data_IF_858343313000
#
_entry.id   IF_858343313000
#
_cell.length_a   1.000
_cell.length_b   1.000
_cell.length_c   1.000
_cell.angle_alpha   90.00
_cell.angle_beta   90.00
_cell.angle_gamma   90.00
#
_symmetry.space_group_name_H-M   'P 1'
#
loop_
_entity.id
_entity.type
_entity.pdbx_description
1 polymer ?
#
# COMPACT_ATOMS: atom_id res chain seq x y z
N UNK A 1 -10.11 -25.94 12.19
CA UNK A 1 -10.81 -24.81 11.94
C UNK A 1 -12.29 -24.32 12.56
N UNK A 2 -12.18 -24.03 13.84
CA UNK A 2 -13.37 -23.28 14.60
C UNK A 2 -14.23 -22.65 13.91
N UNK A 3 -15.50 -23.26 13.29
CA UNK A 3 -17.00 -22.35 12.86
C UNK A 3 -16.99 -21.63 13.62
N UNK A 4 -17.42 -20.65 14.37
CA UNK A 4 -17.38 -20.08 15.49
C UNK A 4 -19.18 -19.73 15.16
N UNK A 5 -19.90 -20.79 15.49
CA UNK A 5 -21.03 -20.45 15.50
C UNK A 5 -22.21 -19.14 16.00
N UNK A 6 -22.22 -18.25 14.98
CA UNK A 6 -22.34 -17.58 15.15
C UNK A 6 -24.48 -17.53 15.04
N UNK A 7 -25.14 -17.46 16.42
CA UNK A 7 -26.66 -17.36 16.30
C UNK A 7 -27.27 -15.73 15.86
N UNK A 8 -28.86 -16.19 15.24
CA UNK A 8 -29.60 -15.09 14.70
C UNK A 8 -29.47 -14.02 16.03
N UNK A 9 -29.12 -12.58 15.56
CA UNK A 9 -29.73 -11.27 16.79
C UNK A 9 -30.56 -11.59 16.32
N UNK A 10 -31.95 -11.33 15.52
CA UNK A 10 -33.34 -11.45 15.90
C UNK A 10 -34.35 -12.34 16.34
N UNK A 11 -33.75 -13.67 16.09
CA UNK A 11 -34.70 -14.96 16.96
C UNK A 11 -33.77 -15.31 18.05
N UNK A 12 -33.00 -15.33 17.93
CA UNK A 12 -31.65 -15.57 19.15
C UNK A 12 -31.52 -17.50 19.17
N UNK A 13 -32.84 -18.54 18.02
CA UNK A 13 -32.34 -19.39 18.04
C UNK A 13 -31.80 -20.33 16.52
N UNK A 14 -31.92 -19.34 15.93
CA UNK A 14 -31.34 -20.11 14.85
C UNK A 14 -30.22 -19.69 14.09
N UNK A 15 -29.47 -20.70 13.18
CA UNK A 15 -28.06 -20.39 13.24
C UNK A 15 -28.27 -19.74 11.81
N UNK A 16 -26.99 -19.32 11.35
CA UNK A 16 -26.97 -17.75 10.47
C UNK A 16 -25.95 -18.60 9.09
N UNK A 17 -26.46 -19.10 8.08
CA UNK A 17 -26.48 -20.01 7.31
C UNK A 17 -25.15 -18.82 6.04
N UNK A 18 -24.38 -18.42 5.77
CA UNK A 18 -23.92 -17.89 4.40
C UNK A 18 -24.26 -18.22 2.80
N UNK A 19 -24.30 -16.81 1.92
CA UNK A 19 -24.83 -16.89 0.86
C UNK A 19 -24.61 -15.52 0.14
N UNK A 20 -24.43 -15.96 -1.45
CA UNK A 20 -24.14 -15.18 -2.05
C UNK A 20 -25.18 -14.39 -2.80
N UNK A 21 -25.15 -13.26 -3.32
CA UNK A 21 -26.16 -12.80 -4.19
C UNK A 21 -25.66 -11.75 -5.16
N UNK A 22 -26.09 -11.24 -6.66
CA UNK A 22 -25.90 -10.13 -7.00
C UNK A 22 -26.88 -8.98 -6.52
N UNK A 23 -26.15 -7.83 -6.74
CA UNK A 23 -26.30 -6.65 -5.94
C UNK A 23 -26.24 -5.27 -6.51
N UNK A 24 -26.73 -4.39 -6.63
CA UNK A 24 -27.07 -3.58 -7.70
C UNK A 24 -26.51 -2.37 -6.75
N UNK A 25 -25.18 -1.49 -7.34
CA UNK A 25 -25.03 -0.18 -6.26
C UNK A 25 -24.59 0.53 -7.71
N UNK A 26 -24.68 2.07 -7.07
CA UNK A 26 -24.10 3.26 -7.72
C UNK A 26 -23.12 3.94 -7.06
N UNK A 27 -22.53 4.44 -8.41
CA UNK A 27 -21.28 5.61 -7.91
C UNK A 27 -21.16 6.56 -9.20
N UNK A 28 -21.30 8.10 -8.84
CA UNK A 28 -21.94 8.71 -9.42
C UNK A 28 -22.21 8.95 -10.47
N UNK A 29 -23.64 8.21 -10.70
CA UNK A 29 -24.64 8.03 -11.63
C UNK A 29 -24.56 6.97 -12.64
N UNK A 30 -23.23 6.26 -11.83
CA UNK A 30 -22.88 4.45 -12.92
C UNK A 30 -23.08 3.73 -12.01
N UNK A 31 -24.08 2.58 -12.87
CA UNK A 31 -24.49 1.62 -12.33
C UNK A 31 -23.22 0.36 -12.29
N UNK A 32 -23.82 -0.09 -11.48
CA UNK A 32 -22.39 -1.56 -11.35
C UNK A 32 -23.25 -2.60 -11.00
N UNK A 33 -22.68 -4.09 -10.69
CA UNK A 33 -22.89 -5.33 -10.09
C UNK A 33 -22.50 -5.89 -9.37
N UNK A 34 -22.23 -5.84 -8.13
CA UNK A 34 -21.47 -6.92 -7.41
C UNK A 34 -22.02 -8.18 -7.33
N UNK A 35 -21.38 -9.22 -8.19
CA UNK A 35 -21.78 -10.42 -8.11
C UNK A 35 -21.72 -11.49 -7.23
N UNK A 36 -20.95 -11.79 -6.61
CA UNK A 36 -20.57 -12.03 -4.76
C UNK A 36 -20.75 -11.50 -3.82
N UNK A 37 -21.65 -11.18 -3.97
CA UNK A 37 -21.89 -9.99 -2.42
C UNK A 37 -22.36 -11.10 -1.60
N UNK A 38 -21.85 -10.50 -0.68
CA UNK A 38 -21.68 -11.92 0.81
C UNK A 38 -23.01 -11.19 1.46
N UNK A 39 -24.05 -12.14 2.33
CA UNK A 39 -24.56 -11.84 3.42
C UNK A 39 -25.10 -13.60 4.13
N UNK A 40 -25.96 -13.29 5.23
CA UNK A 40 -26.36 -14.67 6.20
C UNK A 40 -27.96 -14.68 5.89
N UNK A 41 -28.40 -15.87 6.27
CA UNK A 41 -29.75 -16.21 6.36
C UNK A 41 -30.19 -16.78 7.45
N UNK A 42 -31.01 -16.66 7.95
CA UNK A 42 -31.09 -17.41 9.33
C UNK A 42 -32.38 -18.34 9.47
N UNK A 43 -31.57 -19.87 9.58
CA UNK A 43 -32.51 -20.71 8.76
C UNK A 43 -34.10 -20.89 9.68
N UNK A 44 -33.86 -20.47 10.95
CA UNK A 44 -35.22 -20.29 11.72
C UNK A 44 -36.43 -19.42 11.05
N UNK A 45 -36.06 -18.26 11.35
CA UNK A 45 -36.96 -16.86 11.33
C UNK A 45 -36.55 -16.25 9.95
N UNK A 46 -35.46 -16.71 8.85
CA UNK A 46 -35.41 -16.04 7.78
C UNK A 46 -34.94 -14.72 7.32
N UNK A 47 -35.03 -14.17 8.68
CA UNK A 47 -33.86 -12.50 8.55
C UNK A 47 -32.45 -12.71 8.04
N UNK A 48 -32.57 -12.11 7.15
CA UNK A 48 -31.15 -11.63 6.14
C UNK A 48 -29.95 -10.54 6.83
N UNK A 49 -28.97 -10.35 7.14
CA UNK A 49 -27.95 -9.96 7.51
C UNK A 49 -26.55 -10.09 7.13
N UNK A 50 -26.00 -9.00 7.22
CA UNK A 50 -24.90 -8.88 6.25
C UNK A 50 -23.50 -8.50 7.71
N UNK A 51 -22.73 -9.78 8.12
CA UNK A 51 -22.36 -9.70 9.16
C UNK A 51 -21.17 -9.08 9.14
N UNK A 52 -19.97 -8.41 10.10
CA UNK A 52 -18.68 -7.58 10.44
C UNK A 52 -17.94 -7.65 8.80
N UNK A 53 -17.58 -9.27 8.92
CA UNK A 53 -16.45 -10.22 8.33
C UNK A 53 -17.16 -10.41 6.74
N UNK A 54 -18.50 -9.98 6.01
CA UNK A 54 -19.12 -9.88 5.00
C UNK A 54 -18.77 -8.93 4.77
N UNK A 55 -19.52 -7.71 5.15
CA UNK A 55 -19.40 -6.48 5.27
C UNK A 55 -18.05 -5.84 4.70
N UNK A 56 -17.21 -5.99 5.07
CA UNK A 56 -15.37 -5.62 5.16
C UNK A 56 -15.17 -6.62 3.39
N UNK A 57 -15.36 -8.23 3.12
CA UNK A 57 -15.22 -8.36 2.12
C UNK A 57 -16.41 -7.54 0.55
N UNK A 58 -17.88 -7.11 1.05
CA UNK A 58 -17.94 -6.59 0.23
C UNK A 58 -17.99 -5.37 0.27
N UNK A 59 -17.56 -4.69 1.74
CA UNK A 59 -17.07 -3.12 1.36
C UNK A 59 -15.69 -2.91 0.23
N UNK A 60 -14.83 -4.02 0.04
CA UNK A 60 -13.64 -4.21 -0.87
C UNK A 60 -14.23 -3.71 -2.67
N UNK A 61 -14.83 -5.14 -2.25
CA UNK A 61 -15.25 -5.13 -3.90
C UNK A 61 -15.99 -4.23 -4.87
N UNK A 62 -16.89 -3.33 -3.22
CA UNK A 62 -17.95 -1.58 -4.06
C UNK A 62 -16.33 -1.20 -4.35
N UNK A 63 -15.37 -1.05 -3.09
CA UNK A 63 -14.06 -0.08 -3.71
C UNK A 63 -13.22 -0.05 -5.01
N UNK A 64 -13.39 -1.61 -5.22
CA UNK A 64 -12.52 -1.55 -6.54
C UNK A 64 -12.79 -1.47 -7.99
N UNK A 65 -14.77 -1.89 -7.67
CA UNK A 65 -15.71 -1.18 -8.70
C UNK A 65 -15.96 0.50 -8.61
N UNK A 66 -15.86 1.03 -7.99
CA UNK A 66 -15.32 2.36 -7.68
C UNK A 66 -13.85 3.25 -8.12
N UNK A 67 -12.67 2.38 -7.83
CA UNK A 67 -11.92 2.69 -8.51
C UNK A 67 -11.72 2.13 -10.59
N UNK A 68 -12.42 1.54 -11.00
CA UNK A 68 -12.75 1.25 -12.50
C UNK A 68 -12.85 2.00 -12.74
N UNK A 69 -14.55 3.08 -11.81
CA UNK A 69 -15.42 4.03 -12.57
C UNK A 69 -14.62 5.03 -12.32
N UNK A 70 -13.28 5.30 -11.70
CA UNK A 70 -13.13 6.52 -11.57
C UNK A 70 -11.77 6.45 -12.59
N UNK A 71 -11.50 5.19 -13.25
CA UNK A 71 -10.11 4.87 -13.91
C UNK A 71 -8.82 4.84 -13.14
N UNK A 72 -8.82 4.68 -11.99
CA UNK A 72 -8.13 4.76 -10.89
C UNK A 72 -6.95 3.30 -10.97
N UNK A 73 -5.94 2.99 -10.41
CA UNK A 73 -4.78 1.54 -9.84
C UNK A 73 -5.89 1.05 -9.42
N UNK A 74 -5.88 0.00 -9.70
CA UNK A 74 -6.38 -1.14 -8.63
C UNK A 74 -5.43 -1.43 -7.63
N UNK A 75 -6.02 -2.12 -6.56
CA UNK A 75 -5.31 -3.00 -5.52
C UNK A 75 -3.89 -3.63 -5.70
N UNK A 76 -4.23 -4.35 -7.04
CA UNK A 76 -3.42 -5.22 -7.54
C UNK A 76 -1.99 -4.68 -8.14
N UNK A 77 -2.58 -3.28 -8.95
CA UNK A 77 -1.73 -2.22 -9.98
C UNK A 77 -0.62 -1.52 -8.82
N UNK A 78 -1.27 -1.47 -7.70
CA UNK A 78 -0.08 -0.30 -6.72
C UNK A 78 0.27 -1.88 -5.84
N UNK A 79 -0.11 -2.86 -5.75
CA UNK A 79 1.03 -4.07 -5.00
C UNK A 79 2.24 -4.29 -6.56
N UNK A 80 2.02 -4.49 -7.88
CA UNK A 80 2.76 -4.44 -9.11
C UNK A 80 3.95 -3.32 -8.55
N UNK A 81 3.27 -2.02 -9.18
CA UNK A 81 4.45 -0.61 -8.66
C UNK A 81 5.59 -1.17 -7.77
N UNK A 82 4.97 -1.42 -6.30
CA UNK A 82 6.00 -1.28 -5.34
C UNK A 82 6.89 -2.46 -5.36
N UNK A 83 6.26 -3.61 -5.92
CA UNK A 83 7.54 -5.07 -5.93
C UNK A 83 8.36 -4.92 -7.52
N UNK A 84 7.79 -3.89 -8.30
CA UNK A 84 8.77 -3.57 -9.53
C UNK A 84 10.00 -3.14 -8.68
N UNK A 85 10.19 -2.37 -7.83
CA UNK A 85 10.94 -1.51 -7.35
C UNK A 85 11.65 -2.37 -5.71
N UNK A 86 10.75 -3.52 -5.47
CA UNK A 86 11.20 -4.62 -4.43
C UNK A 86 11.48 -3.85 -3.05
N UNK A 87 10.00 -2.65 -2.92
CA UNK A 87 9.65 -2.49 -1.11
C UNK A 87 8.96 -3.19 -0.82
N UNK A 88 9.58 -2.75 0.73
CA UNK A 88 8.24 -3.52 1.30
C UNK A 88 7.22 -2.16 1.29
N UNK A 89 6.12 -2.38 2.58
CA UNK A 89 4.78 -1.50 1.95
C UNK A 89 5.27 -0.52 3.37
N UNK A 90 5.94 -0.68 4.15
CA UNK A 90 6.53 0.48 5.00
C UNK A 90 7.38 1.43 3.98
N UNK A 91 8.62 0.67 3.64
CA UNK A 91 9.06 1.68 2.55
C UNK A 91 8.55 2.09 1.63
N UNK A 92 7.77 1.74 1.01
CA UNK A 92 6.49 2.25 -0.15
C UNK A 92 6.23 3.41 0.73
N UNK A 93 5.48 3.04 1.65
CA UNK A 93 5.00 4.51 2.68
C UNK A 93 5.64 5.49 2.86
N UNK A 94 7.34 5.05 3.67
CA UNK A 94 8.28 6.20 3.28
C UNK A 94 8.52 7.31 2.08
N UNK A 95 8.64 6.42 1.28
CA UNK A 95 9.18 6.62 0.03
C UNK A 95 7.99 7.57 -0.91
N UNK A 96 6.84 7.04 -0.86
CA UNK A 96 5.84 7.76 -1.74
C UNK A 96 4.56 8.59 -0.53
N UNK A 97 4.90 8.51 0.58
CA UNK A 97 3.93 9.03 1.83
C UNK A 97 2.87 8.20 2.40
N UNK A 98 2.01 8.68 2.52
CA UNK A 98 0.55 8.76 2.79
C UNK A 98 0.24 7.75 4.30
N UNK A 99 1.14 8.02 4.89
CA UNK A 99 1.61 7.16 6.38
C UNK A 99 1.92 5.61 6.43
N UNK A 100 2.28 5.13 7.94
CA UNK A 100 2.97 3.64 7.96
C UNK A 100 1.91 2.72 7.06
N UNK A 101 0.62 3.04 7.38
CA UNK A 101 -0.47 1.63 6.79
C UNK A 101 -1.13 2.17 5.61
N UNK A 102 -0.34 2.85 4.80
CA UNK A 102 -1.23 3.17 3.49
C UNK A 102 -1.29 2.44 2.36
N UNK A 103 0.29 1.73 2.09
CA UNK A 103 0.24 0.50 0.80
C UNK A 103 -0.54 -0.51 1.75
N UNK A 104 -0.84 -0.94 2.99
CA UNK A 104 -1.52 -1.92 3.42
C UNK A 104 -2.94 -1.97 2.95
N UNK A 105 -3.09 -0.60 3.22
CA UNK A 105 -4.68 -0.06 2.54
C UNK A 105 -4.96 -0.44 1.59
N UNK A 106 -3.89 0.38 0.64
CA UNK A 106 -4.18 0.26 -0.55
C UNK A 106 -4.26 -1.34 -1.29
N UNK A 107 -2.88 -2.36 -1.32
CA UNK A 107 -2.83 -3.33 -1.49
C UNK A 107 -4.26 -3.92 -1.14
N UNK A 108 -5.07 -4.04 0.36
CA UNK A 108 -6.13 -4.63 0.99
C UNK A 108 -7.38 -4.05 -0.16
N UNK A 109 -7.22 -3.72 -0.72
CA UNK A 109 -8.61 -2.67 -1.42
C UNK A 109 -9.42 -1.70 -0.46
N UNK A 110 -8.92 -1.41 1.43
CA UNK A 110 -9.54 -0.68 2.16
C UNK A 110 -9.70 0.30 1.85
N UNK A 111 -8.83 0.94 1.29
CA UNK A 111 -8.71 2.34 1.30
C UNK A 111 -8.67 3.05 -0.57
N UNK A 112 -9.54 3.94 -0.92
CA UNK A 112 -9.37 4.47 -2.40
C UNK A 112 -8.33 5.30 -1.97
N UNK A 113 -6.69 4.91 -2.89
CA UNK A 113 -5.68 5.79 -2.97
C UNK A 113 -6.66 7.62 -3.55
N UNK A 114 -5.66 9.06 -3.03
CA UNK A 114 -6.00 10.22 -3.57
C UNK A 114 -5.44 10.47 -4.48
N UNK A 115 -6.26 11.30 -5.85
CA UNK A 115 -5.69 11.79 -7.05
C UNK A 115 -4.38 11.84 -7.50
N UNK A 116 -3.95 12.41 -6.22
CA UNK A 116 -1.84 12.84 -6.62
C UNK A 116 -1.26 11.35 -6.30
N UNK A 117 -1.74 10.30 -5.38
CA UNK A 117 -0.98 9.26 -4.68
C UNK A 117 -1.23 8.69 -6.42
N UNK A 118 -2.26 8.38 -6.83
CA UNK A 118 -2.76 7.38 -8.25
C UNK A 118 -1.25 7.91 -9.31
N UNK A 119 -1.79 9.17 -9.35
CA UNK A 119 -0.82 10.00 -10.40
C UNK A 119 1.11 9.82 -10.10
N UNK A 120 1.04 9.99 -8.99
CA UNK A 120 2.71 9.66 -8.22
C UNK A 120 3.07 8.15 -8.64
N UNK A 121 2.33 7.18 -8.39
CA UNK A 121 2.25 6.00 -9.10
C UNK A 121 2.29 5.67 -10.04
N UNK A 122 1.99 6.20 -10.86
CA UNK A 122 1.76 5.76 -12.72
C UNK A 122 3.06 6.57 -13.40
N UNK A 123 3.23 7.98 -12.79
CA UNK A 123 4.50 8.54 -13.62
C UNK A 123 5.85 8.32 -12.56
N UNK A 124 5.50 7.58 -11.67
CA UNK A 124 6.96 6.67 -10.92
C UNK A 124 7.25 5.33 -12.22
N UNK A 125 5.93 4.89 -12.57
CA UNK A 125 6.57 3.64 -13.04
C UNK A 125 6.44 3.40 -14.56
N UNK A 126 5.97 4.70 -14.83
CA UNK A 126 6.23 4.83 -16.38
C UNK A 126 7.41 5.99 -16.71
N UNK A 127 8.12 6.74 -16.01
CA UNK A 127 9.13 7.54 -16.58
C UNK A 127 10.54 7.20 -15.57
N UNK A 128 11.49 7.29 -16.15
CA UNK A 128 12.91 6.52 -15.71
C UNK A 128 13.28 7.89 -14.57
N UNK A 129 13.81 7.64 -13.68
CA UNK A 129 14.54 8.59 -12.89
C UNK A 129 13.89 9.20 -11.99
N UNK A 130 12.44 9.06 -11.65
CA UNK A 130 11.56 9.68 -10.74
C UNK A 130 11.37 8.93 -9.49
N UNK A 131 11.56 7.30 -9.69
CA UNK A 131 11.65 6.58 -8.48
C UNK A 131 13.04 6.98 -7.55
N UNK A 132 14.29 7.48 -8.42
CA UNK A 132 15.56 7.39 -7.81
C UNK A 132 15.52 9.10 -6.98
N UNK A 133 14.62 9.84 -7.78
CA UNK A 133 14.40 11.29 -7.13
C UNK A 133 13.50 11.18 -5.90
N UNK A 134 12.29 10.68 -6.05
CA UNK A 134 11.53 10.19 -5.01
C UNK A 134 12.94 9.78 -3.72
N UNK A 135 13.35 9.11 -3.87
CA UNK A 135 14.25 8.09 -3.07
C UNK A 135 15.23 9.25 -2.45
N UNK A 136 16.18 10.01 -3.64
CA UNK A 136 17.12 11.08 -2.96
C UNK A 136 16.42 12.47 -1.97
N UNK A 137 15.24 12.45 -2.16
CA UNK A 137 14.58 13.49 -1.64
C UNK A 137 14.12 13.28 -0.17
N UNK A 138 13.86 11.78 0.09
CA UNK A 138 13.68 11.17 1.35
C UNK A 138 14.97 10.80 1.98
N UNK A 139 15.99 10.74 1.60
CA UNK A 139 17.65 10.60 2.32
C UNK A 139 18.16 12.01 2.35
N UNK A 140 17.71 13.38 1.57
CA UNK A 140 17.75 14.76 1.80
C UNK A 140 17.66 15.15 3.46
N UNK A 141 16.07 14.92 3.31
CA UNK A 141 15.43 14.76 4.42
C UNK A 141 15.78 14.21 5.75
N UNK A 142 16.58 13.31 5.37
CA UNK A 142 17.44 12.40 7.03
C UNK A 142 18.97 13.04 6.88
N UNK A 143 19.50 13.79 5.75
CA UNK A 143 20.77 14.87 5.99
C UNK A 143 20.67 15.84 5.79
N UNK A 144 21.47 16.17 6.29
CA UNK A 144 21.65 18.25 6.19
C UNK A 144 23.24 18.09 6.07
N UNK A 145 23.37 17.59 4.59
CA UNK A 145 24.82 17.65 4.20
C UNK A 145 24.59 18.66 2.95
N UNK A 146 24.93 19.96 2.48
CA UNK A 146 25.11 20.92 1.79
C UNK A 146 26.24 19.98 -0.09
N UNK A 147 24.87 20.39 -0.43
CA UNK A 147 25.08 19.54 -2.19
C UNK A 147 25.08 20.77 -3.17
N UNK A 148 26.58 21.34 -3.40
CA UNK A 148 27.10 22.08 -4.61
C UNK A 148 26.65 21.62 -5.57
N UNK A 149 25.43 22.49 -6.42
CA UNK A 149 25.02 22.15 -7.30
C UNK A 149 25.84 22.07 -8.59
N UNK A 150 26.39 20.67 -9.60
CA UNK A 150 26.74 20.88 -10.53
C UNK A 150 25.94 20.74 -11.79
N UNK A 151 25.96 21.84 -13.02
CA UNK A 151 25.23 21.80 -13.40
C UNK A 151 25.53 21.10 -14.62
N UNK A 152 24.16 20.38 -15.11
CA UNK A 152 23.97 19.98 -15.89
C UNK A 152 23.44 19.88 -17.76
N UNK A 153 23.34 20.92 -17.89
CA UNK A 153 22.66 21.46 -19.67
C UNK A 153 21.22 21.70 -19.61
N UNK A 154 21.29 22.02 -21.03
CA UNK A 154 19.99 22.70 -20.93
C UNK A 154 19.19 21.50 -21.36
N UNK A 155 17.50 21.25 -21.51
CA UNK A 155 16.72 20.61 -22.10
C UNK A 155 15.52 21.72 -22.34
N UNK A 156 14.47 21.01 -23.19
CA UNK A 156 13.28 22.10 -23.40
C UNK A 156 12.30 22.86 -22.76
N UNK A 157 12.60 22.37 -21.09
CA UNK A 157 11.92 22.65 -19.96
C UNK A 157 13.07 23.48 -18.72
N UNK A 158 14.16 24.06 -19.37
CA UNK A 158 15.42 24.34 -18.76
C UNK A 158 16.60 23.86 -18.67
N UNK A 159 17.12 24.17 -17.06
CA UNK A 159 18.04 23.68 -16.90
C UNK A 159 18.48 22.18 -16.09
N UNK A 160 18.71 21.24 -16.51
CA UNK A 160 18.38 19.92 -15.56
C UNK A 160 19.69 19.68 -14.78
N UNK A 161 19.65 19.38 -13.40
CA UNK A 161 20.79 18.74 -12.74
C UNK A 161 20.33 17.09 -12.41
N UNK A 162 21.54 16.50 -12.55
CA UNK A 162 21.43 14.94 -12.04
C UNK A 162 22.67 14.97 -11.11
N UNK A 163 23.05 14.70 -10.42
CA UNK A 163 23.86 14.37 -9.57
C UNK A 163 24.18 12.83 -9.60
N UNK A 164 25.12 12.28 -10.62
CA UNK A 164 25.06 10.94 -10.94
C UNK A 164 24.07 9.61 -11.39
N UNK A 165 23.97 9.19 -12.18
CA UNK A 165 25.10 8.84 -13.24
C UNK A 165 24.19 8.35 -14.46
N UNK A 166 25.09 9.11 -15.92
CA UNK A 166 24.90 8.39 -17.14
C UNK A 166 24.81 7.08 -17.28
N UNK A 167 24.08 6.02 -17.46
CA UNK A 167 23.90 6.15 -19.11
C UNK A 167 23.14 5.00 -19.06
N UNK A 168 22.12 4.90 -20.61
CA UNK A 168 22.12 4.30 -21.37
C UNK A 168 21.41 2.49 -21.23
N UNK A 169 20.03 2.81 -21.88
CA UNK A 169 19.98 1.10 -22.55
C UNK A 169 20.50 1.53 -24.18
N UNK A 170 20.87 0.97 -24.85
CA UNK A 170 20.35 -0.84 -24.58
C UNK A 170 21.63 -1.70 -25.35
N UNK A 171 22.54 -2.93 -24.32
CA UNK A 171 22.67 -3.83 -24.67
C UNK A 171 23.41 -4.65 -23.18
N UNK A 172 22.62 -5.69 -23.29
CA UNK A 172 22.99 -6.92 -22.02
C UNK A 172 24.36 -7.43 -22.56
N UNK A 173 25.20 -7.17 -21.61
CA UNK A 173 26.41 -8.02 -21.69
C UNK A 173 26.85 -8.22 -19.83
N UNK A 174 26.94 -9.40 -19.63
CA UNK A 174 26.55 -9.27 -18.07
C UNK A 174 28.07 -9.47 -17.64
N UNK A 175 28.67 -8.81 -16.87
CA UNK A 175 29.96 -9.45 -15.85
C UNK A 175 29.79 -9.10 -14.44
N UNK A 176 30.17 -9.99 -13.36
CA UNK A 176 30.04 -10.06 -11.87
C UNK A 176 31.34 -9.67 -11.72
N UNK A 177 31.38 -9.06 -10.53
CA UNK A 177 32.08 -9.98 -9.62
C UNK A 177 32.44 -8.97 -8.28
N UNK A 178 32.60 -9.36 -7.01
CA UNK A 178 32.94 -9.03 -6.23
C UNK A 178 32.40 -8.02 -4.56
N UNK A 179 31.31 -8.81 -4.04
CA UNK A 179 31.08 -8.53 -3.04
C UNK A 179 32.27 -8.94 -1.67
N UNK A 180 33.40 -8.86 -1.81
CA UNK A 180 34.35 -9.02 -0.73
C UNK A 180 33.47 -8.48 0.70
N UNK A 181 33.06 -9.48 1.58
CA UNK A 181 32.78 -9.67 2.83
C UNK A 181 33.24 -9.00 3.82
N UNK A 182 32.64 -7.70 4.46
CA UNK A 182 33.24 -7.37 5.84
C UNK A 182 32.41 -7.68 7.02
N UNK A 183 32.50 -9.19 7.86
CA UNK A 183 32.00 -9.33 8.88
C UNK A 183 31.83 -8.60 9.74
N UNK A 184 30.66 -7.63 10.40
CA UNK A 184 30.30 -7.10 11.77
C UNK A 184 30.06 -7.82 12.36
N UNK A 185 30.52 -7.80 13.67
CA UNK A 185 30.50 -9.13 14.96
C UNK A 185 28.67 -8.53 15.27
N UNK A 186 27.80 -8.83 16.15
CA UNK A 186 26.90 -8.38 16.93
C UNK A 186 27.53 -8.37 18.21
N UNK A 187 27.89 -7.06 18.86
CA UNK A 187 27.93 -7.24 20.37
C UNK A 187 26.67 -6.40 20.76
N UNK A 188 25.96 -7.30 21.90
CA UNK A 188 25.16 -6.74 22.32
C UNK A 188 25.56 -5.88 24.05
N UNK A 189 25.34 -4.44 24.16
CA UNK A 189 25.48 -4.01 24.85
C UNK A 189 24.21 -4.44 26.73
N UNK A 190 25.28 -5.36 27.60
CA UNK A 190 24.30 -6.20 28.57
C UNK A 190 23.61 -4.83 29.33
N UNK A 191 22.99 -4.88 30.32
CA UNK A 191 21.86 -4.00 31.40
C UNK A 191 23.09 -3.72 32.57
N UNK A 192 23.19 -2.51 33.02
CA UNK A 192 22.81 -1.91 34.48
C UNK A 192 22.89 -0.62 34.46
N UNK A 193 21.88 0.16 35.26
CA UNK A 193 21.83 1.02 36.44
C UNK A 193 20.86 1.62 36.59
N UNK A 194 20.32 1.04 37.82
CA UNK A 194 19.15 0.96 38.90
C UNK A 194 19.76 2.36 39.13
N UNK A 195 18.41 3.51 39.32
CA UNK A 195 18.06 4.43 40.61
C UNK A 195 16.62 4.02 40.29
N UNK A 196 16.50 4.17 41.68
CA UNK A 196 14.80 4.21 42.50
C UNK A 196 14.85 5.22 43.52
N UNK A 197 12.84 5.87 42.88
CA UNK A 197 12.44 6.41 44.14
C UNK A 197 11.96 8.09 43.94
N UNK A 198 10.60 7.71 44.50
CA UNK A 198 10.22 9.10 44.68
C UNK A 198 9.68 10.78 43.94
N UNK A 199 9.17 11.58 43.79
CA UNK A 199 7.22 11.23 44.35
C UNK A 199 6.77 12.72 44.26
N UNK A 200 5.59 12.84 44.06
CA UNK A 200 4.58 13.52 44.23
C UNK A 200 4.24 15.00 43.42
N UNK A 201 3.61 14.94 42.08
CA UNK A 201 2.06 15.95 42.67
C UNK A 201 0.88 15.57 41.45
#
# INVERSE_FOLDING_TARGET
MTTKEIKCPACEVGQLEERTCEEEFKYKDIPFVIHDYLYSICSECGSELVLPSQAKINTRAIKDEHRLCEGFLSSTDIKKVRKKYKLTQSYAADIFGGGPNAFSKYENGDVIQSKAMDKLLRVTDQVPGVFSALVQMQLKGRIMVDLKKSFVGSCDYGECTLSGSRSLSPNVFYMRDSIKSKKRKWVQPRESRKWSIANNI
#
